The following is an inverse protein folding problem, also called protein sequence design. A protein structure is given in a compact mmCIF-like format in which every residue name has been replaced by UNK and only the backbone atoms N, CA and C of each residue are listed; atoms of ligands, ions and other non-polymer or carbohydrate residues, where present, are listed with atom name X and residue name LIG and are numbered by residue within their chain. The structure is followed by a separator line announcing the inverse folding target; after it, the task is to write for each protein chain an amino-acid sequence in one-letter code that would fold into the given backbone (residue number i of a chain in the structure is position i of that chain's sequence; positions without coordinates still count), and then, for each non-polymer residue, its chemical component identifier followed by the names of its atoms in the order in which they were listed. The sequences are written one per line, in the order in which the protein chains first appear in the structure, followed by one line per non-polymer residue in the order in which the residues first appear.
data_IF_664624979403
#
_entry.id   IF_664624979403
#
_cell.length_a   1.000
_cell.length_b   1.000
_cell.length_c   1.000
_cell.angle_alpha   90.00
_cell.angle_beta   90.00
_cell.angle_gamma   90.00
#
_symmetry.space_group_name_H-M   'P 1'
#
loop_
_entity.id
_entity.type
_entity.pdbx_description
1 polymer ?
#
# COMPACT_ATOMS: atom_id res chain seq x y z
N UNK A 1 -19.07 39.89 -11.27
CA UNK A 1 -18.66 39.81 -10.02
C UNK A 1 -17.86 38.26 -9.77
N UNK A 2 -18.57 37.19 -10.45
CA UNK A 2 -17.92 36.13 -10.82
C UNK A 2 -16.35 35.57 -10.86
N UNK A 3 -15.65 36.42 -11.03
CA UNK A 3 -14.13 35.63 -11.13
C UNK A 3 -13.60 36.11 -9.65
N UNK A 4 -13.75 36.78 -8.73
CA UNK A 4 -13.42 36.78 -7.61
C UNK A 4 -13.86 36.16 -6.64
N UNK A 5 -15.31 35.51 -7.47
CA UNK A 5 -15.62 34.31 -6.35
C UNK A 5 -14.87 32.99 -6.24
N UNK A 6 -14.22 32.88 -7.85
CA UNK A 6 -13.60 31.43 -8.29
C UNK A 6 -12.49 31.75 -7.75
N UNK A 7 -11.65 32.87 -7.94
CA UNK A 7 -10.45 33.22 -7.35
C UNK A 7 -10.24 32.98 -6.01
N UNK A 8 -11.22 33.20 -5.09
CA UNK A 8 -11.22 33.36 -3.93
C UNK A 8 -11.95 31.42 -3.57
N UNK A 9 -12.59 31.11 -3.93
CA UNK A 9 -12.57 29.24 -4.29
C UNK A 9 -11.42 28.61 -4.42
N UNK A 10 -10.94 28.89 -5.36
CA UNK A 10 -9.59 28.19 -5.54
C UNK A 10 -8.69 28.38 -4.53
N UNK A 11 -8.48 29.30 -4.49
CA UNK A 11 -7.43 29.38 -2.88
C UNK A 11 -7.73 28.86 -1.99
N UNK A 12 -9.35 28.68 -1.14
CA UNK A 12 -9.40 28.20 -0.23
C UNK A 12 -8.96 26.64 -0.55
N UNK A 13 -9.03 26.08 -1.71
CA UNK A 13 -9.18 24.81 -1.83
C UNK A 13 -8.00 24.34 -2.49
N UNK A 14 -6.93 25.50 -2.66
CA UNK A 14 -5.43 25.35 -2.63
C UNK A 14 -4.80 24.83 -0.99
N UNK A 15 -5.59 25.95 0.01
CA UNK A 15 -5.16 25.79 1.25
C UNK A 15 -5.64 24.57 1.69
N UNK A 16 -6.81 24.20 1.46
CA UNK A 16 -7.47 22.80 1.41
C UNK A 16 -6.44 21.50 1.52
N UNK A 17 -5.67 21.45 0.14
CA UNK A 17 -4.58 20.94 -0.57
C UNK A 17 -3.11 20.75 0.00
N UNK A 18 -3.16 21.94 0.46
CA UNK A 18 -1.86 21.79 1.18
C UNK A 18 -1.84 20.97 2.91
N UNK A 19 -2.79 21.48 3.49
CA UNK A 19 -2.87 21.05 5.05
C UNK A 19 -2.76 19.45 4.82
N UNK A 20 -3.67 18.71 3.66
CA UNK A 20 -4.07 17.61 3.44
C UNK A 20 -2.93 16.70 2.39
N UNK A 21 -1.98 17.39 2.11
CA UNK A 21 -0.92 16.95 1.97
C UNK A 21 0.37 17.21 3.14
N UNK A 22 0.17 17.88 3.61
CA UNK A 22 1.16 17.45 5.12
C UNK A 22 0.78 16.51 5.98
N UNK A 23 -0.38 16.33 6.08
CA UNK A 23 -1.20 15.42 7.33
C UNK A 23 -0.95 13.79 6.54
N UNK A 24 -0.82 13.73 5.53
CA UNK A 24 -0.37 12.53 4.56
C UNK A 24 1.14 12.25 4.63
N UNK A 25 1.82 13.36 4.62
CA UNK A 25 3.35 13.45 4.65
C UNK A 25 3.26 12.66 6.03
N UNK A 26 3.12 13.07 7.17
CA UNK A 26 3.70 12.75 8.26
C UNK A 26 3.15 11.77 8.57
N UNK A 27 1.65 11.13 8.14
CA UNK A 27 1.44 9.68 7.93
C UNK A 27 2.58 8.59 7.41
N UNK A 28 2.94 9.18 6.66
CA UNK A 28 4.03 8.25 5.81
C UNK A 28 5.30 8.45 6.26
N UNK A 29 5.54 9.39 7.18
CA UNK A 29 6.99 9.32 7.55
C UNK A 29 6.46 8.54 9.00
N UNK A 30 5.45 8.49 9.64
CA UNK A 30 4.99 7.18 11.05
C UNK A 30 5.16 6.06 10.66
N UNK A 31 4.58 5.87 9.52
CA UNK A 31 4.71 4.46 8.89
C UNK A 31 6.12 4.22 8.77
N UNK A 32 6.82 4.72 8.26
CA UNK A 32 8.12 4.32 7.27
C UNK A 32 8.79 4.28 8.85
N UNK A 33 8.60 4.63 9.87
CA UNK A 33 9.48 4.65 10.96
C UNK A 33 9.00 3.44 11.91
N UNK A 34 7.78 3.02 11.84
CA UNK A 34 7.02 2.15 12.67
C UNK A 34 8.04 0.33 11.60
N UNK A 35 7.93 0.29 10.12
CA UNK A 35 8.87 -0.54 9.30
C UNK A 35 10.01 -0.73 9.66
N UNK A 36 10.73 0.73 10.07
CA UNK A 36 12.00 0.63 10.40
C UNK A 36 12.36 0.09 11.65
N UNK A 37 11.65 0.31 13.04
CA UNK A 37 11.65 0.17 14.13
C UNK A 37 11.36 -1.65 14.42
N UNK A 38 10.75 -1.89 13.74
CA UNK A 38 10.03 -3.32 14.02
C UNK A 38 10.70 -4.39 13.60
N UNK A 39 11.92 -4.28 13.13
CA UNK A 39 13.02 -5.13 12.71
C UNK A 39 13.99 -5.74 13.19
N UNK A 40 13.69 -5.53 15.19
CA UNK A 40 14.66 -6.17 16.19
C UNK A 40 13.98 -7.32 16.41
N UNK A 41 14.54 -8.35 15.89
CA UNK A 41 14.63 -9.86 16.44
C UNK A 41 14.46 -10.91 15.23
N UNK A 42 15.41 -11.46 14.40
CA UNK A 42 15.53 -12.79 13.61
C UNK A 42 16.72 -12.73 12.83
N UNK A 43 17.70 -13.85 12.53
CA UNK A 43 18.27 -13.82 11.87
C UNK A 43 17.78 -14.30 10.37
N UNK A 44 17.70 -13.01 9.60
CA UNK A 44 17.23 -12.90 8.29
C UNK A 44 18.13 -12.19 7.34
N UNK A 45 19.15 -13.35 7.06
CA UNK A 45 19.69 -13.41 6.14
C UNK A 45 19.21 -12.16 5.01
N UNK A 46 20.13 -10.96 4.92
CA UNK A 46 19.92 -9.69 3.89
C UNK A 46 19.25 -10.32 2.80
N UNK A 47 18.27 -10.32 2.64
CA UNK A 47 18.19 -11.20 1.10
C UNK A 47 17.26 -10.01 0.07
N UNK A 48 17.75 -9.61 -1.09
CA UNK A 48 17.22 -8.26 -1.46
C UNK A 48 15.80 -8.66 -1.85
N UNK A 49 14.66 -9.47 -1.22
CA UNK A 49 13.37 -9.97 -1.10
C UNK A 49 12.91 -9.41 0.30
N UNK A 50 11.74 -8.88 0.36
CA UNK A 50 10.65 -8.41 1.49
C UNK A 50 9.94 -8.99 1.11
N UNK A 51 9.81 -9.44 2.30
CA UNK A 51 7.94 -10.68 2.27
C UNK A 51 6.96 -9.92 3.10
N UNK A 52 5.83 -9.60 2.42
CA UNK A 52 4.52 -8.69 3.17
C UNK A 52 3.35 -10.29 3.14
N UNK A 53 2.98 -9.93 4.14
CA UNK A 53 2.04 -11.09 4.36
C UNK A 53 0.35 -10.15 4.47
N UNK A 54 -0.64 -10.67 3.83
CA UNK A 54 -1.78 -10.16 3.59
C UNK A 54 -3.42 -11.25 3.93
N UNK A 55 -4.01 -10.71 5.03
CA UNK A 55 -5.20 -11.09 5.59
C UNK A 55 -6.12 -10.76 5.07
N UNK A 56 -7.40 -11.16 4.55
CA UNK A 56 -8.61 -10.31 4.14
C UNK A 56 -9.80 -10.81 4.55
N UNK A 57 -10.66 -10.31 5.30
CA UNK A 57 -12.01 -11.12 5.63
C UNK A 57 -12.88 -10.61 5.02
N UNK A 58 -13.84 -11.28 5.01
CA UNK A 58 -15.47 -11.97 4.06
C UNK A 58 -14.72 -11.24 2.53
N UNK A 59 -14.25 -12.06 2.10
CA UNK A 59 -13.57 -12.53 0.41
C UNK A 59 -14.64 -13.19 -0.62
N UNK A 60 -15.48 -13.70 0.32
CA UNK A 60 -16.56 -15.03 -0.47
C UNK A 60 -17.10 -14.66 -1.41
N UNK A 61 -17.00 -13.51 -2.10
CA UNK A 61 -17.83 -13.42 -3.59
C UNK A 61 -16.54 -12.90 -4.96
N UNK A 62 -15.06 -12.42 -4.26
CA UNK A 62 -13.54 -12.55 -5.17
C UNK A 62 -13.39 -13.43 -5.76
N UNK A 63 -12.78 -13.30 -6.76
CA UNK A 63 -12.28 -14.81 -7.00
C UNK A 63 -10.51 -15.03 -6.59
N UNK A 64 -10.19 -15.97 -5.86
CA UNK A 64 -8.78 -15.49 -5.90
C UNK A 64 -7.59 -15.72 -7.17
N UNK A 65 -7.97 -15.68 -8.26
CA UNK A 65 -7.52 -15.18 -9.62
C UNK A 65 -7.41 -13.54 -9.89
N UNK A 66 -8.33 -13.22 -9.67
CA UNK A 66 -8.49 -11.95 -10.18
C UNK A 66 -7.54 -11.40 -8.48
N UNK A 67 -7.98 -11.49 -7.82
CA UNK A 67 -6.89 -10.91 -6.53
C UNK A 67 -5.73 -11.22 -6.37
N UNK A 68 -4.76 -12.20 -6.69
CA UNK A 68 -3.60 -12.69 -7.35
C UNK A 68 -3.06 -11.59 -8.49
N UNK A 69 -4.08 -11.45 -9.38
CA UNK A 69 -3.56 -10.30 -10.23
C UNK A 69 -3.68 -9.04 -10.23
N UNK A 70 -4.46 -8.89 -9.16
CA UNK A 70 -4.57 -7.12 -8.99
C UNK A 70 -3.14 -6.77 -8.14
N UNK A 71 -3.21 -8.19 -7.84
CA UNK A 71 -1.41 -7.53 -6.41
C UNK A 71 -0.10 -7.88 -7.37
N UNK A 72 -0.28 -8.71 -8.30
CA UNK A 72 0.69 -8.34 -9.21
C UNK A 72 1.10 -7.22 -9.85
N UNK A 73 -0.25 -6.44 -10.77
CA UNK A 73 -0.21 -5.66 -11.50
C UNK A 73 -0.07 -4.35 -10.37
N UNK A 74 -0.39 -4.08 -9.18
CA UNK A 74 0.24 -2.98 -8.13
C UNK A 74 1.64 -3.07 -7.70
N UNK A 75 2.34 -4.20 -7.67
CA UNK A 75 3.49 -4.37 -7.30
C UNK A 75 4.13 -4.56 -8.68
N UNK A 76 4.18 -4.64 -9.55
CA UNK A 76 4.73 -3.56 -10.96
C UNK A 76 4.79 -2.91 -11.50
N UNK A 77 3.36 -2.09 -10.90
CA UNK A 77 2.98 -0.70 -11.48
C UNK A 77 4.41 -0.05 -10.53
N UNK A 78 4.49 -0.04 -9.31
CA UNK A 78 5.26 0.48 -8.44
C UNK A 78 6.96 -0.13 -8.24
N UNK A 79 7.58 -0.63 -9.40
CA UNK A 79 8.49 -1.18 -9.69
C UNK A 79 9.30 -2.25 -9.17
N UNK A 80 8.48 -3.07 -8.47
CA UNK A 80 8.69 -4.00 -7.16
C UNK A 80 8.54 -5.44 -7.93
N UNK A 81 9.31 -6.13 -8.37
CA UNK A 81 8.89 -7.93 -8.97
C UNK A 81 8.51 -8.55 -8.04
N UNK A 82 7.48 -9.46 -8.33
CA UNK A 82 7.02 -10.52 -7.04
C UNK A 82 7.86 -11.88 -7.87
N UNK A 83 8.74 -11.86 -6.54
CA UNK A 83 9.63 -13.81 -6.70
C UNK A 83 8.51 -14.84 -6.27
N UNK A 84 7.59 -14.49 -5.30
CA UNK A 84 6.56 -15.65 -5.07
C UNK A 84 5.51 -14.81 -4.26
N UNK A 85 4.36 -15.42 -4.73
CA UNK A 85 3.01 -15.60 -4.36
C UNK A 85 2.33 -16.87 -3.92
N UNK A 86 1.93 -16.52 -2.60
CA UNK A 86 1.30 -18.39 -2.20
C UNK A 86 -0.33 -17.25 -1.75
N UNK A 87 -0.86 -17.61 -1.71
CA UNK A 87 -2.27 -17.35 -1.43
C UNK A 87 -3.06 -18.96 -1.34
N UNK A 88 -3.60 -18.26 0.15
CA UNK A 88 -4.79 -19.45 0.44
C UNK A 88 -5.71 -18.79 0.98
N UNK A 89 -6.82 -19.72 0.52
CA UNK A 89 -8.25 -19.63 0.57
C UNK A 89 -9.03 -20.11 1.28
N UNK A 90 -9.52 -19.62 2.67
CA UNK A 90 -10.30 -20.37 3.23
C UNK A 90 -11.89 -19.32 3.66
N UNK A 91 -12.98 -19.69 3.17
CA UNK A 91 -14.03 -18.72 3.36
C UNK A 91 -14.50 -18.56 4.45
N UNK A 92 -14.46 -17.25 5.55
CA UNK A 92 -14.74 -16.57 4.54
C UNK A 92 -13.50 -15.31 4.30
N UNK A 93 -12.25 -15.81 4.28
CA UNK A 93 -10.76 -15.59 4.54
C UNK A 93 -9.81 -15.88 3.21
N UNK A 94 -9.42 -14.53 2.95
CA UNK A 94 -7.96 -15.21 2.12
C UNK A 94 -7.05 -14.21 2.97
N UNK A 95 -5.81 -15.52 2.88
CA UNK A 95 -4.53 -14.76 2.95
C UNK A 95 -3.60 -15.32 2.09
N UNK A 96 -2.23 -14.51 2.25
CA UNK A 96 -1.77 -14.32 1.01
C UNK A 96 -0.06 -14.02 1.71
N UNK A 97 0.65 -14.73 1.09
CA UNK A 97 2.36 -14.48 1.42
C UNK A 97 2.50 -14.00 -0.23
N UNK A 98 3.96 -12.42 -0.22
CA UNK A 98 4.13 -12.06 -1.18
C UNK A 98 5.61 -12.00 -0.83
N UNK A 99 6.37 -12.51 -2.12
CA UNK A 99 7.77 -12.37 -1.79
C UNK A 99 8.17 -11.46 -2.68
N UNK A 100 8.75 -10.08 -2.48
CA UNK A 100 9.15 -8.98 -3.47
C UNK A 100 10.34 -8.68 -3.45
N UNK A 101 11.09 -8.30 -5.00
CA UNK A 101 12.43 -7.13 -4.56
C UNK A 101 12.38 -5.97 -6.04
N UNK A 102 13.32 -5.23 -5.01
CA UNK A 102 13.16 -3.75 -5.89
C UNK A 102 13.73 -4.25 -7.36
N UNK A 103 13.35 -3.25 -8.71
CA UNK A 103 13.54 -4.02 -9.86
C UNK A 103 14.49 -2.91 -10.23
#
# INVERSE_FOLDING_TARGET
NDKMSVVQMAAQELVGLKRRKEELQGQNEELTRLMVGGNGGGDQKRSDTATIRVKVGNAGNRSPIDSAVGVAACLKSRGLRVVRLKMEFSPPELSAVVDVEAQ
#
